data_IF_574426506634
#
_entry.id   IF_574426506634
#
_cell.length_a   1.000
_cell.length_b   1.000
_cell.length_c   1.000
_cell.angle_alpha   90.00
_cell.angle_beta   90.00
_cell.angle_gamma   90.00
#
_symmetry.space_group_name_H-M   'P 1'
#
loop_
_entity.id
_entity.type
_entity.pdbx_description
1 polymer ?
#
# COMPACT_ATOMS: atom_id res chain seq x y z
N UNK A 1 -10.16 63.90 -43.76
CA UNK A 1 -10.62 62.99 -43.40
C UNK A 1 -9.33 62.33 -42.24
N UNK A 2 -10.03 61.99 -41.00
CA UNK A 2 -8.88 61.36 -40.21
C UNK A 2 -9.58 60.11 -40.08
N UNK A 3 -9.06 58.78 -40.39
CA UNK A 3 -9.34 57.65 -39.83
C UNK A 3 -9.01 57.62 -38.31
N UNK A 4 -9.94 57.83 -37.36
CA UNK A 4 -9.75 57.59 -35.76
C UNK A 4 -9.98 55.64 -35.71
N UNK A 5 -8.75 55.19 -35.84
CA UNK A 5 -8.32 54.03 -35.32
C UNK A 5 -9.18 53.26 -33.87
N UNK A 6 -10.20 52.88 -33.51
CA UNK A 6 -10.97 52.85 -32.37
C UNK A 6 -9.61 51.45 -31.59
N UNK A 7 -9.33 51.51 -31.31
CA UNK A 7 -8.12 50.67 -30.86
C UNK A 7 -9.13 49.89 -29.23
N UNK A 8 -9.70 48.90 -29.55
CA UNK A 8 -10.70 47.88 -29.13
C UNK A 8 -9.76 47.40 -28.09
N UNK A 9 -10.31 48.14 -27.02
CA UNK A 9 -9.69 47.19 -25.27
C UNK A 9 -9.35 45.87 -24.91
N UNK A 10 -8.02 45.96 -25.43
CA UNK A 10 -7.08 44.50 -25.21
C UNK A 10 -7.32 44.64 -23.48
N UNK A 11 -7.87 45.08 -22.47
CA UNK A 11 -8.14 45.00 -21.35
C UNK A 11 -9.10 43.68 -20.95
N UNK A 12 -10.39 44.20 -21.82
CA UNK A 12 -11.47 42.68 -21.75
C UNK A 12 -10.92 41.41 -22.11
N UNK A 13 -9.74 40.91 -23.26
CA UNK A 13 -9.50 39.68 -23.12
C UNK A 13 -8.78 39.28 -22.44
N UNK A 14 -7.57 40.00 -21.71
CA UNK A 14 -7.00 40.05 -20.50
C UNK A 14 -7.54 39.67 -19.14
N UNK A 15 -8.93 40.34 -19.07
CA UNK A 15 -9.29 40.05 -18.13
C UNK A 15 -10.22 38.43 -18.09
N UNK A 16 -10.73 38.51 -19.01
CA UNK A 16 -11.46 36.85 -19.90
C UNK A 16 -10.46 35.64 -19.58
N UNK A 17 -8.89 36.22 -20.11
CA UNK A 17 -7.51 34.89 -19.82
C UNK A 17 -7.65 34.73 -18.04
N UNK A 18 -7.59 35.67 -17.60
CA UNK A 18 -6.93 35.42 -16.25
C UNK A 18 -7.83 34.67 -15.29
N UNK A 19 -9.79 35.14 -15.85
CA UNK A 19 -10.51 34.39 -14.87
C UNK A 19 -10.44 32.79 -15.51
N UNK A 20 -10.86 32.91 -16.59
CA UNK A 20 -10.28 31.62 -17.67
C UNK A 20 -9.40 30.77 -17.06
N UNK A 21 -8.30 30.92 -16.50
CA UNK A 21 -7.08 30.65 -16.03
C UNK A 21 -7.24 30.33 -14.40
N UNK A 22 -8.02 31.09 -13.49
CA UNK A 22 -7.99 30.89 -12.57
C UNK A 22 -9.18 29.66 -12.49
N UNK A 23 -10.28 29.74 -13.24
CA UNK A 23 -11.78 28.43 -12.84
C UNK A 23 -10.78 26.96 -12.77
N UNK A 24 -9.60 27.25 -14.45
CA UNK A 24 -9.05 25.60 -14.65
C UNK A 24 -8.01 25.51 -13.27
N UNK A 25 -7.32 26.47 -12.88
CA UNK A 25 -6.71 26.11 -11.63
C UNK A 25 -7.33 25.96 -10.35
N UNK A 26 -8.40 26.21 -10.36
CA UNK A 26 -9.42 25.96 -8.95
C UNK A 26 -9.88 24.74 -9.39
N UNK A 27 -10.80 23.87 -10.71
CA UNK A 27 -10.75 22.75 -10.96
C UNK A 27 -9.99 21.55 -10.40
N UNK A 28 -8.38 22.16 -10.47
CA UNK A 28 -7.27 20.86 -10.73
C UNK A 28 -7.38 21.18 -9.61
N UNK A 29 -7.48 22.26 -8.54
CA UNK A 29 -7.07 21.95 -7.40
C UNK A 29 -7.93 21.09 -5.60
N UNK A 30 -9.50 21.64 -6.57
CA UNK A 30 -10.34 20.90 -5.90
C UNK A 30 -10.64 19.17 -6.45
N UNK A 31 -10.34 18.90 -7.58
CA UNK A 31 -10.05 17.41 -7.38
C UNK A 31 -8.97 16.78 -7.07
N UNK A 32 -7.82 17.91 -7.01
CA UNK A 32 -6.57 17.40 -6.09
C UNK A 32 -6.70 16.82 -4.48
N UNK A 33 -8.01 17.92 -4.20
CA UNK A 33 -8.04 17.81 -2.30
C UNK A 33 -9.11 16.60 -2.63
N UNK A 34 -9.48 16.54 -3.12
CA UNK A 34 -10.97 15.33 -3.33
C UNK A 34 -10.12 14.11 -3.37
N UNK A 35 -9.35 13.94 -4.10
CA UNK A 35 -8.82 12.57 -4.79
C UNK A 35 -7.51 12.08 -3.51
N UNK A 36 -6.63 13.07 -3.38
CA UNK A 36 -5.45 12.79 -3.27
C UNK A 36 -5.17 13.83 -1.55
N UNK A 37 -6.31 14.42 -0.83
CA UNK A 37 -6.25 14.65 0.51
C UNK A 37 -6.60 13.00 0.95
N UNK A 38 -5.32 12.87 2.39
CA UNK A 38 -5.78 11.45 3.02
C UNK A 38 -6.95 12.23 3.76
N UNK A 39 -8.33 10.50 3.81
CA UNK A 39 -8.94 10.76 4.84
C UNK A 39 -8.53 10.89 6.17
N UNK A 40 -9.34 11.75 7.39
CA UNK A 40 -8.92 11.61 8.81
C UNK A 40 -8.39 10.10 9.01
N UNK A 41 -7.84 9.16 9.42
CA UNK A 41 -7.18 8.67 9.34
C UNK A 41 -8.36 7.88 10.70
N UNK A 42 -9.46 7.38 10.69
CA UNK A 42 -10.30 6.82 11.53
C UNK A 42 -9.31 5.75 12.28
N UNK A 43 -8.97 6.05 13.41
CA UNK A 43 -8.40 5.12 14.34
C UNK A 43 -9.00 4.01 14.23
N UNK A 44 -8.19 2.91 13.19
CA UNK A 44 -8.31 1.68 13.24
C UNK A 44 -8.85 0.79 14.03
N UNK A 45 -9.69 1.16 15.20
CA UNK A 45 -9.53 0.03 16.44
C UNK A 45 -9.43 -1.72 16.34
N UNK A 46 -8.23 -1.34 15.88
CA UNK A 46 -7.69 -3.32 15.68
C UNK A 46 -8.02 -3.98 16.81
N UNK A 47 -9.10 -5.23 17.04
CA UNK A 47 -9.17 -5.52 18.03
C UNK A 47 -8.09 -6.37 18.36
N UNK A 48 -8.04 -6.59 19.78
CA UNK A 48 -6.58 -6.95 20.62
C UNK A 48 -6.11 -7.98 19.78
N UNK A 49 -7.22 -8.86 19.28
CA UNK A 49 -6.67 -9.95 18.70
C UNK A 49 -6.01 -10.00 17.45
N UNK A 50 -5.92 -9.06 16.67
CA UNK A 50 -5.64 -9.07 15.56
C UNK A 50 -4.19 -8.07 15.90
N UNK A 51 -3.73 -7.42 16.61
CA UNK A 51 -2.90 -6.81 17.01
C UNK A 51 -1.53 -8.10 17.30
N UNK A 52 -2.14 -9.22 18.18
CA UNK A 52 -1.33 -10.02 18.60
C UNK A 52 -0.89 -11.10 17.27
N UNK A 53 -1.59 -11.19 16.71
CA UNK A 53 -1.23 -12.40 15.85
C UNK A 53 -0.08 -11.08 14.89
N UNK A 54 -0.34 -10.06 14.67
CA UNK A 54 0.72 -9.11 14.00
C UNK A 54 1.93 -9.22 14.92
N UNK A 55 2.10 -9.48 16.09
CA UNK A 55 3.27 -9.81 16.59
C UNK A 55 3.81 -11.27 16.68
N UNK A 56 3.02 -11.81 16.73
CA UNK A 56 3.87 -13.60 16.16
C UNK A 56 4.17 -13.64 14.78
N UNK A 57 4.04 -13.14 13.93
CA UNK A 57 4.41 -13.09 12.81
C UNK A 57 5.65 -12.25 12.35
N UNK A 58 6.02 -11.28 13.41
CA UNK A 58 7.03 -10.46 13.55
C UNK A 58 8.07 -11.19 14.16
N UNK A 59 7.87 -12.38 14.74
CA UNK A 59 8.73 -13.51 15.51
C UNK A 59 9.80 -13.57 14.79
N UNK A 60 11.01 -13.46 14.53
CA UNK A 60 12.70 -13.73 14.68
C UNK A 60 12.66 -14.52 14.81
N UNK A 61 12.00 -15.85 14.39
CA UNK A 61 12.74 -17.13 14.96
C UNK A 61 14.29 -17.84 13.89
N UNK A 62 15.88 -17.40 14.95
CA UNK A 62 16.31 -18.14 14.45
C UNK A 62 16.54 -19.84 15.12
N UNK A 63 16.67 -20.95 14.51
CA UNK A 63 16.74 -22.09 14.81
C UNK A 63 18.12 -22.69 15.06
N UNK A 64 19.51 -21.80 14.37
CA UNK A 64 20.30 -22.38 14.76
C UNK A 64 20.54 -21.85 16.80
N UNK A 65 20.22 -20.88 17.41
CA UNK A 65 20.24 -20.64 18.34
C UNK A 65 19.52 -21.79 19.35
N UNK A 66 18.81 -22.79 18.99
CA UNK A 66 18.18 -24.20 19.55
C UNK A 66 19.21 -25.17 19.70
N UNK A 67 19.19 -25.53 17.89
CA UNK A 67 20.23 -26.23 17.78
C UNK A 67 21.38 -26.38 17.97
N UNK A 68 22.07 -25.10 17.85
CA UNK A 68 23.53 -25.23 18.59
C UNK A 68 23.67 -25.20 20.29
N UNK A 69 22.51 -25.08 21.15
CA UNK A 69 22.72 -25.12 22.12
C UNK A 69 23.03 -26.36 23.25
N UNK A 70 23.85 -26.30 24.23
CA UNK A 70 24.35 -27.39 24.75
C UNK A 70 22.94 -28.66 25.52
N UNK A 71 21.87 -27.70 25.69
CA UNK A 71 20.70 -28.49 25.83
C UNK A 71 20.29 -29.62 24.98
N UNK A 72 20.32 -29.03 24.05
CA UNK A 72 19.62 -30.06 22.55
C UNK A 72 20.67 -30.63 22.47
N UNK A 73 22.07 -30.35 22.05
CA UNK A 73 22.88 -31.94 21.71
C UNK A 73 23.28 -32.49 23.36
N UNK A 74 22.28 -32.90 24.32
CA UNK A 74 22.31 -33.67 25.52
C UNK A 74 21.59 -34.42 25.25
N UNK A 75 20.47 -34.20 24.42
CA UNK A 75 18.97 -34.83 23.92
C UNK A 75 19.45 -36.25 23.53
N UNK A 76 18.82 -36.92 23.85
CA UNK A 76 19.26 -38.30 23.03
C UNK A 76 17.94 -38.56 21.97
N UNK A 77 18.18 -38.95 20.49
CA UNK A 77 17.35 -39.45 19.47
C UNK A 77 16.65 -40.85 20.06
N UNK A 78 15.49 -41.01 20.37
CA UNK A 78 15.15 -41.60 20.83
C UNK A 78 13.96 -42.56 19.48
N UNK A 79 13.71 -41.49 18.31
CA UNK A 79 13.22 -41.83 17.19
C UNK A 79 13.87 -42.29 16.15
N UNK A 80 13.28 -43.43 15.29
CA UNK A 80 14.32 -43.61 13.88
C UNK A 80 14.25 -42.70 12.95
N UNK A 81 15.02 -41.87 12.17
CA UNK A 81 14.75 -41.26 11.48
C UNK A 81 13.54 -41.43 10.27
N UNK A 82 12.72 -40.39 10.24
CA UNK A 82 11.47 -40.15 9.28
C UNK A 82 11.59 -41.35 7.91
N UNK A 83 11.47 -42.16 7.93
CA UNK A 83 11.52 -42.77 6.33
C UNK A 83 10.39 -42.19 5.27
N UNK A 84 11.01 -41.67 4.15
CA UNK A 84 10.55 -41.20 3.19
C UNK A 84 9.37 -41.88 2.18
N UNK A 85 7.96 -41.56 2.84
CA UNK A 85 6.75 -42.15 2.03
C UNK A 85 6.82 -41.82 0.96
N UNK A 86 5.48 -42.51 0.03
CA UNK A 86 5.20 -41.50 -0.81
C UNK A 86 4.72 -39.94 -0.37
N UNK A 87 5.56 -39.27 -1.44
CA UNK A 87 4.88 -37.85 -1.58
C UNK A 87 3.69 -37.83 -1.95
N UNK A 88 2.74 -37.51 -1.23
CA UNK A 88 1.26 -36.85 -1.73
C UNK A 88 0.33 -38.06 -2.58
N UNK A 89 -0.52 -38.03 -2.60
CA UNK A 89 -1.79 -38.29 -3.47
C UNK A 89 -2.14 -38.18 -4.73
N UNK A 90 -2.15 -38.39 -6.40
CA UNK A 90 -2.52 -37.74 -7.42
C UNK A 90 -3.37 -36.74 -7.21
N UNK A 91 -3.25 -35.77 -7.44
CA UNK A 91 -4.11 -34.48 -7.59
C UNK A 91 -5.78 -34.96 -8.60
N UNK A 92 -6.79 -35.05 -7.55
CA UNK A 92 -7.87 -35.34 -8.27
C UNK A 92 -8.15 -34.20 -9.07
N UNK A 93 -7.61 -33.27 -9.23
CA UNK A 93 -8.09 -31.71 -9.46
C UNK A 93 -7.24 -31.28 -10.87
N UNK A 94 -6.08 -32.04 -11.50
CA UNK A 94 -5.00 -31.63 -11.79
C UNK A 94 -5.47 -31.81 -13.84
N UNK A 95 -6.59 -32.79 -13.72
CA UNK A 95 -7.91 -32.54 -15.58
C UNK A 95 -8.50 -31.68 -15.16
N UNK A 96 -8.89 -30.70 -15.00
CA UNK A 96 -9.66 -29.48 -14.87
C UNK A 96 -9.32 -28.24 -15.31
#
# INVERSE_FOLDING_TARGET
MAITVEQGNGKKGLVGLVVGVSVVVGLIIATYVLFFTKPPQIEVLVPSEVKTISKISEVDLDPSKITGSPQYKALQEHVLPPVLGEFGRENPFARF
#
